data_IF_721689928562
#
_entry.id   IF_721689928562
#
_cell.length_a   1.000
_cell.length_b   1.000
_cell.length_c   1.000
_cell.angle_alpha   90.00
_cell.angle_beta   90.00
_cell.angle_gamma   90.00
#
_symmetry.space_group_name_H-M   'P 1'
#
loop_
_entity.id
_entity.type
_entity.pdbx_description
1 polymer ?
#
# COMPACT_ATOMS: atom_id res chain seq x y z
N UNK A 1 55.08 -8.51 20.16
CA UNK A 1 54.69 -7.33 20.08
C UNK A 1 53.80 -6.95 19.01
N UNK A 2 52.51 -7.55 18.83
CA UNK A 2 51.52 -7.69 17.95
C UNK A 2 49.96 -7.12 18.38
N UNK A 3 49.99 -6.36 19.11
CA UNK A 3 48.41 -6.36 20.04
C UNK A 3 47.74 -4.84 20.33
N UNK A 4 48.54 -4.17 19.28
CA UNK A 4 48.07 -2.58 19.16
C UNK A 4 47.85 -2.21 18.04
N UNK A 5 47.41 -3.34 17.04
CA UNK A 5 46.44 -3.30 15.68
C UNK A 5 44.56 -3.28 16.01
N UNK A 6 44.36 -4.29 16.52
CA UNK A 6 42.89 -4.27 16.72
C UNK A 6 42.09 -3.46 17.50
N UNK A 7 42.61 -2.14 18.06
CA UNK A 7 42.16 -1.49 18.90
C UNK A 7 41.58 -0.29 18.27
N UNK A 8 42.83 0.08 17.43
CA UNK A 8 42.92 1.01 16.28
C UNK A 8 41.72 0.91 15.04
N UNK A 9 41.24 0.21 14.65
CA UNK A 9 40.71 -0.22 13.72
C UNK A 9 38.89 -0.72 14.07
N UNK A 10 39.00 -0.84 15.38
CA UNK A 10 37.46 -0.51 16.00
C UNK A 10 36.93 0.76 15.85
N UNK A 11 37.99 1.84 17.22
CA UNK A 11 38.08 2.84 17.23
C UNK A 11 37.43 3.55 15.90
N UNK A 12 37.84 3.58 14.74
CA UNK A 12 37.49 4.44 13.44
C UNK A 12 36.49 4.05 13.06
N UNK A 13 35.77 2.55 12.98
CA UNK A 13 34.56 2.56 13.08
C UNK A 13 33.30 3.14 13.01
N UNK A 14 33.74 2.99 14.66
CA UNK A 14 32.65 4.39 15.45
C UNK A 14 32.45 5.70 15.03
N UNK A 15 33.24 6.43 14.68
CA UNK A 15 33.14 7.90 14.21
C UNK A 15 32.68 7.81 12.98
N UNK A 16 32.53 6.99 12.13
CA UNK A 16 31.92 7.34 10.77
C UNK A 16 30.02 7.18 10.82
N UNK A 17 29.87 7.20 11.75
CA UNK A 17 28.00 7.13 11.77
C UNK A 17 27.12 7.97 13.15
N UNK A 18 28.20 9.27 13.10
CA UNK A 18 27.49 10.68 13.54
C UNK A 18 27.49 11.86 12.66
N UNK A 19 27.61 11.39 11.54
CA UNK A 19 27.35 12.56 10.30
C UNK A 19 26.23 13.38 9.98
N UNK A 20 25.53 12.86 9.98
CA UNK A 20 24.01 13.20 9.25
C UNK A 20 22.98 14.22 10.09
N UNK A 21 23.29 14.58 11.12
CA UNK A 21 22.33 15.69 11.95
C UNK A 21 22.75 16.88 11.72
N UNK A 22 24.06 17.30 11.31
CA UNK A 22 24.71 18.69 11.46
C UNK A 22 24.29 19.45 10.43
N UNK A 23 23.96 18.95 9.04
CA UNK A 23 23.45 19.74 8.07
C UNK A 23 21.64 20.24 8.38
N UNK A 24 20.95 19.76 8.81
CA UNK A 24 19.59 20.07 9.43
C UNK A 24 19.96 21.67 10.46
N UNK A 25 20.97 22.17 10.58
CA UNK A 25 20.86 23.24 11.38
C UNK A 25 21.90 24.43 10.90
N UNK A 26 21.48 24.85 9.81
CA UNK A 26 22.09 25.92 9.11
C UNK A 26 20.30 26.26 8.65
N UNK A 27 19.87 26.91 9.44
CA UNK A 27 18.62 27.59 8.82
C UNK A 27 17.93 28.33 9.89
N UNK A 28 18.75 29.18 10.32
CA UNK A 28 17.90 29.86 11.60
C UNK A 28 18.87 31.13 11.92
N UNK A 29 18.22 31.95 11.08
CA UNK A 29 18.83 33.22 11.14
C UNK A 29 18.04 34.30 11.75
N UNK A 30 18.25 34.57 13.36
CA UNK A 30 17.41 35.76 13.66
C UNK A 30 18.18 37.13 13.98
N UNK A 31 18.05 37.99 13.26
CA UNK A 31 18.08 39.62 13.82
C UNK A 31 17.55 40.55 12.41
N UNK A 32 17.03 41.49 12.85
CA UNK A 32 16.36 42.40 13.74
C UNK A 32 15.47 43.58 13.44
N UNK A 33 14.43 44.12 13.94
CA UNK A 33 14.22 45.25 14.46
C UNK A 33 13.01 46.09 13.50
N UNK A 34 12.52 46.84 13.94
CA UNK A 34 11.33 47.57 13.36
C UNK A 34 11.56 49.21 12.77
N UNK A 35 10.75 49.72 11.76
CA UNK A 35 9.57 50.54 12.61
C UNK A 35 8.44 50.85 12.33
N UNK A 36 7.61 51.04 13.16
CA UNK A 36 5.77 50.94 12.64
C UNK A 36 5.64 52.11 11.38
N UNK A 37 4.39 51.45 10.85
CA UNK A 37 3.67 52.60 9.96
C UNK A 37 2.09 51.87 9.68
N UNK A 38 1.07 52.26 10.13
CA UNK A 38 -0.54 52.99 9.90
C UNK A 38 -0.91 51.72 9.10
N UNK A 39 -1.83 51.68 9.62
CA UNK A 39 -3.06 50.30 8.58
C UNK A 39 -4.08 51.63 7.89
N UNK A 40 -4.52 51.09 6.77
CA UNK A 40 -6.05 50.94 7.17
C UNK A 40 -6.52 49.41 6.24
N UNK A 41 -7.68 49.29 6.39
CA UNK A 41 -9.01 48.85 6.25
C UNK A 41 -9.54 47.39 6.28
N UNK A 42 -10.71 46.77 6.61
CA UNK A 42 -11.35 45.66 6.49
C UNK A 42 -11.32 45.12 4.99
N UNK A 43 -11.53 44.23 4.66
CA UNK A 43 -12.04 43.33 3.38
C UNK A 43 -12.60 41.94 3.86
N UNK A 44 -14.10 41.85 4.10
CA UNK A 44 -14.77 41.00 4.15
C UNK A 44 -14.58 40.05 3.18
N UNK A 45 -14.25 38.82 3.19
CA UNK A 45 -14.25 37.70 2.25
C UNK A 45 -14.98 36.38 3.04
N UNK A 46 -16.31 35.98 2.21
CA UNK A 46 -17.17 35.57 2.79
C UNK A 46 -16.79 33.75 3.16
N UNK A 47 -17.60 32.78 3.98
CA UNK A 47 -17.52 31.71 4.06
C UNK A 47 -17.82 31.37 2.77
N UNK A 48 -17.15 30.20 1.90
CA UNK A 48 -17.28 29.64 0.75
C UNK A 48 -18.42 28.74 0.86
N UNK A 49 -19.45 28.25 0.17
CA UNK A 49 -20.47 27.04 0.62
C UNK A 49 -19.74 26.38 -0.38
N UNK A 50 -18.69 25.83 0.57
CA UNK A 50 -18.15 24.60 -0.27
C UNK A 50 -19.08 23.42 -0.45
N UNK A 51 -19.14 22.51 -1.78
CA UNK A 51 -20.64 21.61 -1.87
C UNK A 51 -20.09 20.44 -0.99
N UNK A 52 -21.20 20.29 -0.26
CA UNK A 52 -21.02 19.43 0.71
C UNK A 52 -20.57 17.83 0.49
N UNK A 53 -20.05 17.58 -0.10
CA UNK A 53 -19.32 16.42 -0.44
C UNK A 53 -19.58 15.16 0.88
N UNK A 54 -20.55 14.60 0.67
CA UNK A 54 -21.01 13.50 1.34
C UNK A 54 -20.17 12.69 2.48
N UNK A 55 -20.28 12.74 3.64
CA UNK A 55 -18.92 12.55 4.15
C UNK A 55 -19.45 11.22 5.17
N UNK A 56 -20.25 10.47 4.79
CA UNK A 56 -20.96 9.03 5.20
C UNK A 56 -20.54 8.15 4.57
N UNK A 57 -19.84 6.93 4.62
CA UNK A 57 -19.31 5.27 4.31
C UNK A 57 -20.67 5.04 3.56
N UNK A 58 -21.54 5.01 3.73
CA UNK A 58 -22.72 4.79 3.40
C UNK A 58 -23.15 5.98 1.95
N UNK A 59 -23.14 6.49 1.99
CA UNK A 59 -23.45 7.84 0.32
C UNK A 59 -22.19 7.53 -0.60
N UNK A 60 -21.08 6.38 -0.44
CA UNK A 60 -20.44 6.03 -1.12
C UNK A 60 -20.74 4.76 -1.59
N UNK A 61 -21.83 3.67 -1.44
CA UNK A 61 -22.29 2.28 -1.35
C UNK A 61 -22.70 2.84 -2.42
N UNK A 62 -22.59 2.71 -3.56
CA UNK A 62 -23.36 2.50 -4.77
C UNK A 62 -23.26 1.10 -5.38
N UNK A 63 -23.02 0.01 -4.27
CA UNK A 63 -22.81 -1.14 -4.63
C UNK A 63 -24.46 -1.60 -4.41
N UNK A 64 -25.34 -1.70 -5.74
CA UNK A 64 -26.04 -2.56 -5.77
C UNK A 64 -26.46 -4.04 -4.52
N UNK A 65 -26.89 -4.23 -4.01
CA UNK A 65 -27.70 -5.80 -2.87
C UNK A 65 -27.74 -6.67 -3.88
N UNK A 66 -27.63 -6.26 -5.29
CA UNK A 66 -27.96 -7.99 -6.03
C UNK A 66 -26.33 -7.92 -6.24
N UNK A 67 -25.13 -7.06 -6.38
CA UNK A 67 -24.15 -7.26 -6.75
C UNK A 67 -23.54 -7.82 -5.33
N UNK A 68 -24.03 -7.26 -4.20
CA UNK A 68 -23.24 -7.87 -2.80
C UNK A 68 -23.53 -9.58 -2.89
N UNK A 69 -25.10 -10.41 -3.23
CA UNK A 69 -25.41 -11.38 -3.39
C UNK A 69 -24.63 -11.98 -4.59
N UNK A 70 -24.22 -11.63 -5.69
CA UNK A 70 -23.36 -11.97 -6.48
C UNK A 70 -21.80 -12.45 -6.43
N UNK A 71 -21.46 -11.40 -5.62
CA UNK A 71 -20.33 -11.74 -5.40
C UNK A 71 -19.81 -12.78 -3.89
N UNK A 72 -21.57 -12.76 -3.00
CA UNK A 72 -21.49 -13.83 -2.04
C UNK A 72 -21.97 -15.47 -2.70
N UNK A 73 -22.30 -15.09 -3.88
CA UNK A 73 -22.69 -16.93 -4.37
C UNK A 73 -21.23 -17.36 -4.90
N UNK A 74 -21.89 -18.66 -4.39
CA UNK A 74 -20.54 -19.87 -4.59
C UNK A 74 -20.09 -19.95 -5.02
N UNK A 75 -18.56 -19.34 -5.46
CA UNK A 75 -18.06 -19.34 -6.76
C UNK A 75 -18.22 -21.06 -7.21
N UNK A 76 -18.57 -21.71 -8.47
CA UNK A 76 -17.78 -22.98 -8.87
C UNK A 76 -16.37 -22.52 -9.10
N UNK A 77 -15.60 -23.09 -7.93
CA UNK A 77 -13.94 -23.40 -8.59
C UNK A 77 -13.62 -24.24 -9.26
N UNK A 78 -13.09 -23.90 -10.35
CA UNK A 78 -12.63 -24.77 -11.31
C UNK A 78 -11.78 -25.94 -10.82
N UNK A 79 -10.72 -26.17 -11.72
CA UNK A 79 -9.79 -26.99 -11.09
C UNK A 79 -8.73 -26.41 -10.35
N UNK A 80 -7.87 -26.48 -9.46
CA UNK A 80 -7.12 -25.73 -8.64
C UNK A 80 -5.63 -25.72 -9.63
N UNK A 81 -5.39 -24.50 -10.41
CA UNK A 81 -3.70 -24.15 -10.76
C UNK A 81 -3.05 -24.67 -9.94
N UNK A 82 -2.89 -24.56 -8.47
CA UNK A 82 -1.76 -24.82 -7.71
C UNK A 82 -2.01 -23.93 -6.32
N UNK A 83 -1.18 -23.79 -5.53
CA UNK A 83 -0.97 -22.80 -4.53
C UNK A 83 0.60 -21.93 -4.52
N UNK A 84 0.43 -21.54 -4.08
CA UNK A 84 1.53 -20.35 -3.93
C UNK A 84 1.51 -19.31 -3.45
N UNK A 85 2.96 -18.68 -2.76
CA UNK A 85 2.89 -17.62 -1.72
C UNK A 85 2.55 -16.20 -2.13
N UNK A 86 2.02 -15.56 -2.21
CA UNK A 86 1.81 -14.07 -2.67
C UNK A 86 2.76 -13.10 -1.77
N UNK A 87 2.68 -11.85 -2.53
CA UNK A 87 3.06 -10.46 -2.24
C UNK A 87 2.01 -9.21 -2.38
N UNK A 88 2.04 -8.31 -1.62
CA UNK A 88 0.89 -7.14 -2.22
C UNK A 88 1.52 -6.57 -3.52
N UNK A 89 0.30 -6.71 -4.40
CA UNK A 89 1.11 -5.81 -5.66
C UNK A 89 1.12 -4.50 -5.84
N UNK A 90 1.04 -3.57 -6.89
CA UNK A 90 0.94 -2.29 -6.52
C UNK A 90 -0.25 -1.58 -6.12
N UNK A 91 0.27 -0.90 -5.06
CA UNK A 91 -1.01 -0.36 -4.78
C UNK A 91 -1.78 0.53 -5.44
N UNK A 92 -1.59 0.96 -6.69
CA UNK A 92 -2.04 2.03 -7.64
C UNK A 92 -2.80 0.88 -8.33
N UNK A 93 -2.28 0.41 -8.61
CA UNK A 93 -3.78 -0.73 -9.76
C UNK A 93 -4.92 -1.35 -8.89
N UNK A 94 -5.98 -0.82 -9.62
CA UNK A 94 -7.35 -0.99 -8.89
C UNK A 94 -7.97 -2.17 -9.35
N UNK A 95 -8.44 -2.25 -8.45
CA UNK A 95 -9.38 -3.80 -8.95
C UNK A 95 -8.89 -5.54 -8.38
N UNK A 96 -9.06 -6.54 -8.75
CA UNK A 96 -9.50 -7.34 -8.13
C UNK A 96 -8.39 -8.65 -9.17
N UNK A 97 -7.19 -8.91 -8.46
CA UNK A 97 -6.03 -9.37 -9.83
C UNK A 97 -4.94 -10.10 -9.33
N UNK A 98 -4.78 -11.11 -9.91
CA UNK A 98 -3.41 -11.77 -8.98
C UNK A 98 -2.31 -11.99 -10.54
N UNK A 99 -1.17 -11.82 -10.48
CA UNK A 99 -0.09 -11.65 -11.23
C UNK A 99 0.40 -12.34 -11.08
N UNK A 100 0.76 -13.69 -11.63
CA UNK A 100 1.52 -15.20 -11.42
C UNK A 100 2.18 -15.32 -12.55
N UNK A 101 3.47 -16.36 -13.03
CA UNK A 101 3.84 -17.15 -13.76
C UNK A 101 3.26 -18.69 -14.38
N UNK A 102 1.85 -19.05 -13.06
CA UNK A 102 1.30 -19.81 -13.43
C UNK A 102 -0.21 -19.93 -14.51
N UNK A 103 0.41 -18.60 -15.12
CA UNK A 103 -1.00 -18.31 -16.00
C UNK A 103 -0.22 -17.22 -17.10
N UNK A 104 -0.74 -17.85 -18.15
CA UNK A 104 0.71 -17.47 -19.53
C UNK A 104 -0.64 -16.55 -20.51
N UNK A 105 -1.58 -16.25 -19.79
CA UNK A 105 -2.51 -15.45 -20.25
C UNK A 105 -4.08 -15.06 -19.51
N UNK A 106 -3.73 -13.82 -19.66
CA UNK A 106 -5.40 -12.95 -18.84
C UNK A 106 -6.36 -13.82 -18.85
N UNK A 107 -6.91 -14.20 -17.70
CA UNK A 107 -8.17 -15.18 -17.67
C UNK A 107 -8.72 -14.78 -15.88
N UNK A 108 -10.11 -14.85 -15.99
CA UNK A 108 -11.22 -14.71 -14.81
C UNK A 108 -10.50 -16.37 -13.95
N UNK A 109 -10.24 -16.44 -12.34
CA UNK A 109 -9.92 -17.03 -11.25
C UNK A 109 -10.61 -16.72 -10.14
N UNK A 110 -9.97 -18.02 -8.79
CA UNK A 110 -10.47 -17.74 -7.79
C UNK A 110 -9.24 -17.53 -7.13
N UNK A 111 -9.06 -17.05 -5.86
CA UNK A 111 -7.66 -17.46 -5.25
C UNK A 111 -8.54 -17.94 -3.35
N UNK A 112 -8.45 -19.00 -3.18
CA UNK A 112 -8.70 -19.27 -1.55
C UNK A 112 -7.36 -19.08 -0.74
N UNK A 113 -7.94 -18.84 0.50
CA UNK A 113 -6.80 -18.56 1.39
C UNK A 113 -7.13 -20.16 2.54
N UNK A 114 -5.96 -20.82 2.99
CA UNK A 114 -6.33 -21.91 3.92
C UNK A 114 -7.16 -21.42 5.04
N UNK A 115 -7.51 -20.40 5.48
CA UNK A 115 -9.05 -20.05 6.48
C UNK A 115 -10.09 -20.13 5.46
N UNK A 116 -10.39 -20.50 4.49
CA UNK A 116 -11.59 -20.73 3.76
C UNK A 116 -11.71 -19.79 3.04
N UNK A 117 -11.52 -18.55 3.12
CA UNK A 117 -11.92 -17.14 2.54
C UNK A 117 -11.74 -17.09 0.88
N UNK A 118 -12.46 -16.93 0.11
CA UNK A 118 -12.17 -17.30 -1.10
C UNK A 118 -12.62 -15.38 -1.66
N UNK A 119 -11.49 -14.90 -2.95
CA UNK A 119 -12.08 -14.00 -3.78
C UNK A 119 -12.07 -13.72 -5.20
N UNK A 120 -12.96 -13.60 -6.07
CA UNK A 120 -12.57 -14.12 -7.26
C UNK A 120 -11.76 -12.63 -7.85
N UNK A 121 -10.91 -13.41 -8.98
CA UNK A 121 -9.88 -12.25 -9.52
C UNK A 121 -9.79 -12.19 -10.87
N UNK A 122 -8.95 -11.72 -11.61
CA UNK A 122 -8.87 -11.56 -12.58
C UNK A 122 -6.80 -12.37 -12.60
N UNK A 123 -6.73 -13.41 -13.46
CA UNK A 123 -5.67 -13.83 -13.23
C UNK A 123 -4.41 -13.38 -14.67
N UNK A 124 -3.33 -12.57 -14.22
CA UNK A 124 -2.46 -12.11 -15.46
C UNK A 124 -1.28 -12.70 -15.41
N UNK A 125 -0.78 -12.73 -16.48
CA UNK A 125 0.60 -13.48 -16.85
C UNK A 125 1.49 -12.50 -16.18
N UNK A 126 2.44 -13.06 -15.35
CA UNK A 126 3.51 -12.68 -14.46
C UNK A 126 5.08 -13.00 -15.38
N UNK A 127 5.79 -11.89 -16.07
CA UNK A 127 7.11 -12.47 -16.47
C UNK A 127 8.42 -12.28 -15.48
N UNK A 128 8.54 -13.30 -14.33
CA UNK A 128 8.89 -13.69 -13.58
C UNK A 128 8.94 -12.92 -12.37
N UNK A 129 9.44 -12.51 -11.22
CA UNK A 129 8.88 -12.53 -9.77
C UNK A 129 8.04 -13.42 -8.81
N UNK A 130 8.00 -13.31 -7.85
CA UNK A 130 6.76 -13.83 -6.73
C UNK A 130 5.71 -13.39 -7.14
N UNK A 131 4.97 -14.40 -6.90
CA UNK A 131 3.54 -13.86 -7.06
C UNK A 131 2.99 -12.93 -6.50
N UNK A 132 2.13 -11.89 -7.21
CA UNK A 132 1.81 -10.19 -7.01
C UNK A 132 -0.06 -10.36 -7.09
N UNK A 133 -0.52 -10.24 -5.29
CA UNK A 133 -2.47 -10.26 -5.25
C UNK A 133 -2.59 -8.77 -5.24
N UNK A 134 -3.48 -7.96 -5.36
CA UNK A 134 -3.69 -6.75 -5.71
C UNK A 134 -4.58 -6.44 -4.01
N UNK A 135 -4.05 -4.99 -3.99
CA UNK A 135 -4.37 -4.40 -2.56
C UNK A 135 -5.99 -4.50 -2.58
N UNK A 136 -6.96 -4.87 -3.13
CA UNK A 136 -8.36 -4.53 -2.83
C UNK A 136 -7.95 -6.19 -2.74
N UNK A 137 -7.94 -7.18 -2.98
CA UNK A 137 -8.12 -8.64 -2.92
C UNK A 137 -7.33 -8.98 -1.24
N UNK A 138 -6.53 -8.50 -0.96
CA UNK A 138 -5.69 -8.30 0.24
C UNK A 138 -6.89 -7.68 1.31
N UNK A 139 -7.25 -6.62 1.47
CA UNK A 139 -8.48 -6.34 2.05
C UNK A 139 -9.75 -6.94 2.09
N UNK A 140 -10.27 -7.61 0.76
CA UNK A 140 -11.58 -8.24 0.91
C UNK A 140 -11.12 -9.32 1.78
N UNK A 141 -9.63 -10.13 1.37
CA UNK A 141 -9.61 -11.41 2.14
C UNK A 141 -9.36 -11.34 3.81
N UNK A 142 -9.16 -10.02 4.33
CA UNK A 142 -9.06 -9.59 5.46
C UNK A 142 -7.21 -9.78 5.47
N UNK A 143 -6.56 -9.65 5.19
CA UNK A 143 -5.04 -9.88 4.97
C UNK A 143 -4.06 -8.90 5.82
N UNK A 144 -3.27 -9.31 6.01
CA UNK A 144 -2.41 -7.64 6.80
C UNK A 144 -1.48 -7.41 5.71
N UNK A 145 -0.99 -6.42 5.67
CA UNK A 145 -0.27 -5.74 4.36
C UNK A 145 0.83 -6.29 3.52
N UNK A 146 1.52 -6.47 5.02
CA UNK A 146 2.83 -7.07 5.32
C UNK A 146 3.18 -8.47 5.20
N UNK A 147 2.09 -9.52 5.05
CA UNK A 147 2.16 -11.16 5.34
C UNK A 147 2.19 -11.27 3.85
N UNK A 148 2.83 -12.65 3.55
CA UNK A 148 3.48 -13.13 2.97
C UNK A 148 2.19 -14.35 2.75
N UNK A 149 0.71 -14.35 2.69
CA UNK A 149 -0.16 -15.72 2.88
C UNK A 149 0.12 -16.45 1.58
N UNK A 150 0.07 -17.40 2.04
CA UNK A 150 -0.20 -18.64 1.00
C UNK A 150 -1.32 -19.18 0.27
N UNK A 151 -1.83 -18.82 -1.03
CA UNK A 151 -3.05 -18.35 -1.34
C UNK A 151 -3.29 -19.57 -2.64
N UNK A 152 -4.64 -20.89 -3.04
CA UNK A 152 -4.33 -21.49 -3.92
C UNK A 152 -5.36 -20.97 -4.83
N UNK A 153 -4.81 -20.98 -5.72
CA UNK A 153 -5.27 -20.57 -6.98
C UNK A 153 -6.33 -21.77 -7.97
N UNK A 154 -7.30 -21.68 -8.25
CA UNK A 154 -8.44 -22.13 -9.18
C UNK A 154 -8.68 -21.39 -9.91
N UNK A 155 -8.91 -22.03 -11.37
CA UNK A 155 -9.91 -21.46 -12.61
C UNK A 155 -10.91 -21.27 -11.95
N UNK A 156 -11.81 -20.22 -12.94
CA UNK A 156 -13.55 -19.92 -12.44
C UNK A 156 -14.30 -20.88 -13.69
#
# INVERSE_FOLDING_TARGET
MTHVHAPVLVLCAVVALGGCDRLRSVGDDPVAAAPQGTQPSAGAASPGLAPQVARTATAFDRTTEAEKAAALARPVAGAELGRLVVSLGNPAEQGFWLRSSLVETARPGVVRLASGKTAQVELLPASGGGAQLSLAAYRALGLGLTDLPTVTVLTR
#
